data_IF_876011517907
#
_entry.id   IF_876011517907
#
_cell.length_a   1.000
_cell.length_b   1.000
_cell.length_c   1.000
_cell.angle_alpha   90.00
_cell.angle_beta   90.00
_cell.angle_gamma   90.00
#
_symmetry.space_group_name_H-M   'P 1'
#
loop_
_entity.id
_entity.type
_entity.pdbx_description
1 polymer ?
#
# COMPACT_ATOMS: atom_id res chain seq x y z
N UNK A 1 -6.72 13.18 -7.93
CA UNK A 1 -7.33 11.89 -7.22
C UNK A 1 -6.20 10.77 -6.63
N UNK A 2 -6.21 10.70 -5.26
CA UNK A 2 -4.81 9.70 -4.93
C UNK A 2 -4.92 8.54 -5.35
N UNK A 3 -5.79 7.96 -6.38
CA UNK A 3 -5.64 6.59 -6.85
C UNK A 3 -4.54 6.86 -7.90
N UNK A 4 -4.83 7.53 -8.41
CA UNK A 4 -3.36 7.96 -9.65
C UNK A 4 -1.77 7.63 -9.11
N UNK A 5 -1.70 8.28 -8.15
CA UNK A 5 -0.23 8.29 -7.22
C UNK A 5 -0.08 6.79 -6.33
N UNK A 6 -1.28 5.89 -6.50
CA UNK A 6 -1.19 4.79 -5.52
C UNK A 6 -1.00 3.63 -6.92
N UNK A 7 -1.30 3.99 -7.77
CA UNK A 7 -1.05 3.12 -9.10
C UNK A 7 -0.15 3.43 -9.96
N UNK A 8 0.74 4.70 -9.93
CA UNK A 8 2.04 4.83 -9.82
C UNK A 8 2.63 4.28 -9.61
N UNK A 9 2.72 4.09 -8.13
CA UNK A 9 3.99 3.57 -7.20
C UNK A 9 3.64 2.01 -7.14
N UNK A 10 2.86 1.59 -7.24
CA UNK A 10 2.50 -0.07 -7.50
C UNK A 10 3.27 -0.52 -9.33
N UNK A 11 3.22 0.38 -10.24
CA UNK A 11 3.87 -0.01 -11.16
C UNK A 11 5.03 0.28 -11.34
N UNK A 12 5.50 1.11 -10.17
CA UNK A 12 7.03 1.63 -10.83
C UNK A 12 8.32 1.03 -9.73
N UNK A 13 7.71 0.20 -8.80
CA UNK A 13 8.86 -0.43 -7.63
C UNK A 13 8.22 -1.78 -7.20
N UNK A 14 8.37 -2.85 -7.71
CA UNK A 14 7.80 -4.02 -6.77
C UNK A 14 8.11 -4.21 -5.09
N UNK A 15 8.91 -2.92 -4.69
CA UNK A 15 9.60 -3.26 -3.34
C UNK A 15 8.22 -3.06 -2.08
N UNK A 16 8.06 -3.62 -1.28
CA UNK A 16 7.16 -3.77 0.05
C UNK A 16 6.44 -2.40 0.52
N UNK A 17 5.51 -1.75 0.93
CA UNK A 17 5.03 -0.73 1.14
C UNK A 17 4.02 -0.82 1.92
N UNK A 18 3.51 0.81 3.02
CA UNK A 18 2.80 0.73 4.24
C UNK A 18 2.26 1.80 3.35
N UNK A 19 0.55 1.35 3.54
CA UNK A 19 -0.72 2.20 3.18
C UNK A 19 -1.01 2.60 4.66
N UNK A 20 -1.23 4.15 5.09
CA UNK A 20 -1.29 5.04 5.83
C UNK A 20 -2.76 5.81 6.12
N UNK A 21 -3.43 5.19 6.81
CA UNK A 21 -4.87 5.67 6.78
C UNK A 21 -5.29 6.90 7.66
N UNK A 22 -6.31 7.31 7.49
CA UNK A 22 -6.55 8.68 7.99
C UNK A 22 -7.25 8.50 9.39
N UNK A 23 -7.25 7.17 10.07
CA UNK A 23 -7.37 6.83 11.27
C UNK A 23 -6.05 6.70 12.47
N UNK A 24 -5.06 6.52 11.07
CA UNK A 24 -3.53 6.13 12.02
C UNK A 24 -3.59 4.89 11.67
N UNK A 25 -4.44 3.63 10.93
CA UNK A 25 -4.41 2.31 10.53
C UNK A 25 -3.14 2.21 9.29
N UNK A 26 -2.32 1.17 9.89
CA UNK A 26 -1.00 1.05 9.04
C UNK A 26 -0.91 -0.44 8.00
N UNK A 27 -1.64 -0.24 6.75
CA UNK A 27 -1.52 -1.69 6.28
C UNK A 27 -0.50 -1.52 5.42
N UNK A 28 0.01 -2.58 5.73
CA UNK A 28 1.33 -3.55 5.32
C UNK A 28 1.29 -4.20 3.79
N UNK A 29 1.44 -3.67 2.82
CA UNK A 29 1.47 -4.36 1.52
C UNK A 29 2.65 -5.25 1.03
N UNK A 30 3.06 -6.70 0.82
CA UNK A 30 4.26 -7.27 0.89
C UNK A 30 4.60 -7.12 -0.37
N UNK A 31 3.71 -6.89 -1.43
CA UNK A 31 4.13 -7.07 -3.07
C UNK A 31 3.19 -5.91 -3.43
N UNK A 32 3.55 -4.81 -4.80
CA UNK A 32 2.44 -5.07 -5.80
C UNK A 32 0.89 -5.32 -5.88
N UNK A 33 1.56 -6.97 -6.31
CA UNK A 33 0.51 -8.02 -7.03
C UNK A 33 -0.22 -8.25 -6.10
N UNK A 34 -0.34 -8.00 -4.53
CA UNK A 34 -1.06 -8.21 -3.68
C UNK A 34 -1.84 -6.91 -3.87
N UNK A 35 -2.23 -6.10 -4.00
CA UNK A 35 -2.71 -5.08 -4.75
C UNK A 35 -3.80 -4.54 -5.58
N UNK A 36 -4.94 -4.41 -5.69
CA UNK A 36 -5.97 -4.46 -6.49
C UNK A 36 -6.39 -2.53 -6.40
N UNK A 37 -6.60 -1.60 -7.44
CA UNK A 37 -6.68 -0.41 -7.42
C UNK A 37 -8.25 -0.35 -8.33
N UNK A 38 -8.84 0.06 -7.91
CA UNK A 38 -10.42 0.92 -8.51
C UNK A 38 -10.30 1.65 -8.20
N UNK A 39 -11.27 2.74 -9.05
CA UNK A 39 -11.84 3.96 -8.99
C UNK A 39 -12.77 4.03 -7.25
N UNK A 40 -12.06 5.04 -6.23
CA UNK A 40 -12.50 4.93 -5.47
C UNK A 40 -12.10 4.06 -4.12
N UNK A 41 -11.34 2.52 -4.48
CA UNK A 41 -11.17 1.30 -3.52
C UNK A 41 -9.81 1.11 -4.00
N UNK A 42 -9.24 0.45 -2.84
CA UNK A 42 -7.90 -0.18 -3.05
C UNK A 42 -8.29 -1.52 -2.33
N UNK A 43 -7.61 -2.71 -2.65
CA UNK A 43 -8.02 -3.67 -1.91
C UNK A 43 -6.24 -4.15 -1.70
N UNK A 44 -6.05 -4.85 -0.64
CA UNK A 44 -4.78 -5.63 -0.09
C UNK A 44 -5.05 -6.62 0.13
N UNK A 45 -4.33 -7.96 -0.06
CA UNK A 45 -4.21 -9.01 0.26
C UNK A 45 -2.73 -9.21 1.27
N UNK A 46 -3.37 -9.69 2.06
CA UNK A 46 -2.21 -10.06 3.44
C UNK A 46 -1.99 -11.59 3.15
N UNK A 47 -0.68 -11.94 4.23
CA UNK A 47 -0.24 -13.35 3.79
C UNK A 47 -1.28 -14.40 4.53
N UNK A 48 -1.88 -13.55 5.20
CA UNK A 48 -2.97 -15.00 5.98
C UNK A 48 -4.47 -14.53 5.42
N UNK A 49 -4.22 -14.58 4.21
CA UNK A 49 -5.96 -14.78 3.71
C UNK A 49 -6.18 -13.79 3.51
N UNK A 50 -6.35 -12.77 4.36
CA UNK A 50 -6.87 -11.45 5.43
C UNK A 50 -6.64 -10.39 3.65
N UNK A 51 -8.48 -10.04 3.49
CA UNK A 51 -8.41 -9.11 2.54
C UNK A 51 -8.95 -7.95 3.23
N UNK A 52 -7.92 -6.64 2.82
CA UNK A 52 -8.52 -5.41 3.00
C UNK A 52 -8.63 -4.39 2.63
N UNK A 53 -10.35 -3.97 2.48
CA UNK A 53 -11.05 -3.20 1.61
C UNK A 53 -10.47 -1.80 2.28
N UNK A 54 -9.79 -0.81 1.58
CA UNK A 54 -9.59 0.70 1.72
C UNK A 54 -10.15 1.13 0.81
N UNK A 55 -11.10 2.21 1.26
CA UNK A 55 -11.53 3.58 0.55
C UNK A 55 -10.35 4.24 0.39
N UNK A 56 -10.30 4.74 -0.69
CA UNK A 56 -8.75 6.06 -1.28
C UNK A 56 -8.88 6.93 -1.19
N UNK A 57 -10.18 7.89 0.08
CA UNK A 57 -10.11 8.94 0.48
C UNK A 57 -9.66 8.57 1.59
N UNK A 58 -9.17 7.51 2.23
CA UNK A 58 -9.10 7.60 3.91
C UNK A 58 -7.44 7.11 3.84
N UNK A 59 -6.67 7.28 2.46
CA UNK A 59 -5.30 6.76 2.23
C UNK A 59 -4.89 8.34 1.88
N UNK A 60 -3.82 8.80 3.85
CA UNK A 60 -3.55 9.88 3.73
C UNK A 60 -1.85 9.54 3.29
N UNK A 61 -1.27 8.57 3.27
CA UNK A 61 0.27 8.47 2.85
C UNK A 61 0.74 7.36 2.56
N UNK A 62 1.80 6.83 1.23
CA UNK A 62 2.38 5.46 1.21
C UNK A 62 3.95 5.88 1.60
N UNK A 63 3.97 4.96 2.54
CA UNK A 63 5.48 4.86 3.32
C UNK A 63 6.26 4.03 2.80
N UNK A 64 7.55 3.93 2.34
CA UNK A 64 8.62 3.18 2.38
C UNK A 64 9.44 2.13 3.17
N UNK A 65 9.33 1.56 3.21
CA UNK A 65 9.80 0.53 4.86
C UNK A 65 11.45 1.39 4.69
N UNK A 66 11.92 1.66 5.58
CA UNK A 66 13.43 2.39 5.74
C UNK A 66 14.32 1.17 5.21
N UNK A 67 14.93 0.89 4.14
CA UNK A 67 16.44 0.47 3.90
C UNK A 67 16.82 0.38 4.92
N UNK A 68 16.89 -0.53 5.93
CA UNK A 68 18.16 -1.24 7.17
C UNK A 68 19.36 -1.26 6.34
N UNK A 69 19.97 -0.59 6.60
CA UNK A 69 21.41 -0.94 5.53
C UNK A 69 22.11 -2.37 6.32
N UNK A 70 22.30 -3.10 5.59
CA UNK A 70 22.82 -4.66 6.08
C UNK A 70 24.26 -4.24 6.80
N UNK A 71 24.56 -4.48 7.95
CA UNK A 71 25.57 -4.42 8.79
C UNK A 71 26.26 -5.03 7.66
N UNK A 72 27.99 -3.98 7.17
CA UNK A 72 28.65 -5.00 6.37
C UNK A 72 29.36 -5.77 7.89
#
# INVERSE_FOLDING_TARGET
MNSRLISQRINSDPSPFVIRLSDGTRVRVAHPDFVAVSPGQVLVMGRNESVTKIDTLHIVAIEEPRRRKAKA
#
